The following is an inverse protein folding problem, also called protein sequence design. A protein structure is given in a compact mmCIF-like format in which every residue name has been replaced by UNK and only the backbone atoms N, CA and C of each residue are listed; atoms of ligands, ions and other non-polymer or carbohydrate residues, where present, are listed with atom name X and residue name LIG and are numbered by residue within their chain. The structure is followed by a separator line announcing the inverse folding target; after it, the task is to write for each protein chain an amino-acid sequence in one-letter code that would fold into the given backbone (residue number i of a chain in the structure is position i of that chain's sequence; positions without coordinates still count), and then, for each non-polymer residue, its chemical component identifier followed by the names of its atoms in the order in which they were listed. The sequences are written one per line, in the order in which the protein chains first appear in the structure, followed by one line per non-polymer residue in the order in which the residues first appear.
data_IF_888856583639
#
_entry.id   IF_888856583639
#
_cell.length_a   1.000
_cell.length_b   1.000
_cell.length_c   1.000
_cell.angle_alpha   90.00
_cell.angle_beta   90.00
_cell.angle_gamma   90.00
#
_symmetry.space_group_name_H-M   'P 1'
#
loop_
_entity.id
_entity.type
_entity.pdbx_description
1 polymer ?
#
# COMPACT_ATOMS: atom_id res chain seq x y z
N UNK A 1 -6.70 -16.26 20.09
CA UNK A 1 -6.99 -16.13 18.92
C UNK A 1 -7.48 -14.76 18.29
N UNK A 2 -6.80 -13.58 17.65
CA UNK A 2 -6.46 -12.43 17.45
C UNK A 2 -7.84 -12.29 16.10
N UNK A 3 -8.87 -11.78 16.05
CA UNK A 3 -9.08 -11.84 14.76
C UNK A 3 -8.49 -10.28 13.93
N UNK A 4 -7.75 -11.07 13.34
CA UNK A 4 -6.79 -10.30 12.01
C UNK A 4 -7.22 -10.87 10.90
N UNK A 5 -8.68 -11.56 10.38
CA UNK A 5 -8.63 -11.88 9.25
C UNK A 5 -8.16 -11.08 8.07
N UNK A 6 -7.96 -10.02 8.39
CA UNK A 6 -7.21 -9.53 7.42
C UNK A 6 -8.31 -7.91 6.47
N UNK A 7 -9.12 -7.68 7.56
CA UNK A 7 -10.11 -6.56 7.05
C UNK A 7 -10.58 -6.06 8.48
N UNK A 8 -9.90 -4.93 8.49
CA UNK A 8 -10.10 -3.69 9.48
C UNK A 8 -10.79 -2.53 8.89
N UNK A 9 -11.60 -2.30 8.09
CA UNK A 9 -12.80 -1.75 7.84
C UNK A 9 -13.33 -1.87 6.64
N UNK A 10 -14.16 -1.62 6.73
CA UNK A 10 -15.45 -1.90 5.65
C UNK A 10 -15.91 0.18 5.04
N UNK A 11 -16.28 0.03 3.95
CA UNK A 11 -16.57 1.28 3.24
C UNK A 11 -17.71 0.89 2.56
N UNK A 12 -18.76 1.81 2.64
CA UNK A 12 -20.10 1.86 1.47
C UNK A 12 -19.87 2.77 0.78
N UNK A 13 -20.15 2.60 -0.69
CA UNK A 13 -20.32 3.31 -1.58
C UNK A 13 -21.87 3.45 -1.97
N UNK A 14 -22.05 4.63 -1.98
CA UNK A 14 -23.64 4.74 -2.26
C UNK A 14 -23.85 5.14 -3.92
N UNK A 15 -22.86 5.08 -4.51
CA UNK A 15 -22.97 5.03 -5.74
C UNK A 15 -23.19 4.06 -6.68
N UNK A 16 -22.76 3.03 -6.11
CA UNK A 16 -23.04 1.75 -6.99
C UNK A 16 -23.53 0.74 -6.06
N UNK A 17 -23.68 1.00 -4.78
CA UNK A 17 -24.98 0.97 -3.50
C UNK A 17 -24.15 -0.81 -2.96
N UNK A 18 -22.03 -0.35 -3.14
CA UNK A 18 -21.63 -1.79 -2.64
C UNK A 18 -20.62 -1.53 -1.67
N UNK A 19 -20.56 -2.61 -0.68
CA UNK A 19 -19.52 -2.15 0.63
C UNK A 19 -18.45 -2.72 -0.21
N UNK A 20 -17.23 -2.26 0.25
CA UNK A 20 -15.71 -2.86 0.25
C UNK A 20 -14.83 -2.98 1.43
N UNK A 21 -14.02 -4.15 1.86
CA UNK A 21 -13.51 -4.42 2.51
C UNK A 21 -12.18 -3.66 2.47
N UNK A 22 -11.63 -3.76 3.80
CA UNK A 22 -10.06 -3.03 3.32
C UNK A 22 -9.19 -3.42 4.43
N UNK A 23 -8.14 -3.79 4.30
CA UNK A 23 -7.04 -4.39 5.03
C UNK A 23 -5.99 -2.50 4.99
N UNK A 24 -5.56 -2.23 6.49
CA UNK A 24 -4.76 -0.65 6.64
C UNK A 24 -3.26 -1.51 7.16
N UNK A 25 -2.71 -0.94 6.47
CA UNK A 25 -1.38 -1.72 6.98
C UNK A 25 -0.47 -0.15 6.93
N UNK A 26 -0.08 -0.08 8.21
CA UNK A 26 0.52 1.38 9.06
C UNK A 26 2.13 1.68 9.28
N UNK A 27 2.67 2.30 8.75
CA UNK A 27 3.99 3.48 9.13
C UNK A 27 3.62 4.71 9.62
N UNK A 28 4.55 4.58 11.07
CA UNK A 28 4.19 5.59 11.59
C UNK A 28 5.08 6.54 11.03
N UNK A 29 6.33 6.69 10.43
CA UNK A 29 7.46 7.58 9.29
C UNK A 29 8.27 6.66 8.75
N UNK A 30 8.55 7.19 7.73
CA UNK A 30 9.75 6.08 6.78
C UNK A 30 10.97 6.06 7.58
N UNK A 31 11.71 4.58 7.07
CA UNK A 31 13.02 4.54 8.40
C UNK A 31 14.14 4.22 7.45
N UNK A 32 15.25 3.69 7.86
CA UNK A 32 16.29 3.61 7.07
C UNK A 32 16.14 1.65 6.78
N UNK A 33 16.20 0.98 5.57
CA UNK A 33 16.33 0.30 5.57
C UNK A 33 17.54 -0.85 6.39
N UNK A 34 17.64 -0.87 7.41
CA UNK A 34 18.62 -1.36 8.44
C UNK A 34 20.05 -0.59 8.25
N UNK A 35 20.57 0.12 9.49
CA UNK A 35 21.69 0.72 10.24
C UNK A 35 21.77 2.42 9.07
N UNK A 36 22.63 2.31 8.21
CA UNK A 36 22.54 3.21 7.20
C UNK A 36 22.05 3.58 6.02
N UNK A 37 21.04 2.53 6.21
CA UNK A 37 20.00 2.61 4.86
C UNK A 37 19.33 3.92 4.58
N UNK A 38 18.79 3.42 3.11
CA UNK A 38 17.96 4.94 3.14
C UNK A 38 16.29 4.91 3.62
N UNK A 39 16.14 5.73 3.89
CA UNK A 39 14.69 5.73 4.44
C UNK A 39 13.68 5.44 3.11
N UNK A 40 12.79 4.80 4.21
CA UNK A 40 11.26 4.42 3.06
C UNK A 40 10.36 3.58 3.85
N UNK A 41 9.41 3.74 3.16
CA UNK A 41 8.13 3.62 4.14
C UNK A 41 7.92 1.96 3.63
N UNK A 42 7.86 1.12 3.93
CA UNK A 42 7.61 -0.64 3.49
C UNK A 42 6.06 -1.64 3.85
N UNK A 43 5.44 -2.13 3.27
CA UNK A 43 4.87 -2.85 4.01
C UNK A 43 4.68 -4.56 3.74
N UNK A 44 4.35 -5.25 4.57
CA UNK A 44 3.79 -6.31 4.03
C UNK A 44 2.25 -6.88 3.81
N UNK A 45 1.89 -7.43 3.00
CA UNK A 45 0.47 -7.98 2.73
C UNK A 45 0.78 -9.30 2.08
N UNK A 46 -0.57 -10.17 3.21
CA UNK A 46 -0.65 -11.22 2.80
C UNK A 46 -0.98 -11.82 1.49
N UNK A 47 -0.87 -12.92 0.81
CA UNK A 47 -1.60 -12.92 -0.64
C UNK A 47 -3.07 -13.27 -0.56
N UNK A 48 -3.58 -14.09 0.64
CA UNK A 48 -4.43 -14.79 1.42
C UNK A 48 -5.43 -13.44 1.94
N UNK A 49 -4.90 -12.00 2.18
CA UNK A 49 -5.68 -11.42 2.69
C UNK A 49 -7.27 -11.74 2.22
N UNK A 50 -8.37 -11.49 2.66
CA UNK A 50 -9.79 -11.54 2.23
C UNK A 50 -10.34 -10.39 1.93
N UNK A 51 -9.67 -8.73 2.44
CA UNK A 51 -9.48 -7.96 2.12
C UNK A 51 -9.61 -7.43 0.49
N UNK A 52 -10.46 -6.72 -0.41
CA UNK A 52 -10.53 -6.08 -1.57
C UNK A 52 -10.01 -5.34 -1.78
N UNK A 53 -9.37 -4.49 -0.95
CA UNK A 53 -8.60 -3.18 -0.93
C UNK A 53 -7.70 -3.40 0.49
N UNK A 54 -6.69 -2.44 0.07
CA UNK A 54 -5.45 -1.88 1.17
C UNK A 54 -5.19 -0.58 0.85
N UNK A 55 -5.26 -0.23 2.03
CA UNK A 55 -4.54 0.78 2.44
C UNK A 55 -3.11 1.17 3.21
N UNK A 56 -2.35 1.60 2.71
CA UNK A 56 -1.05 1.80 2.96
C UNK A 56 -0.93 3.45 3.42
N UNK A 57 -0.50 3.08 4.68
CA UNK A 57 -0.75 4.68 5.70
C UNK A 57 0.65 4.98 6.02
N UNK A 58 0.96 6.76 5.42
CA UNK A 58 1.96 7.07 6.40
C UNK A 58 1.77 8.35 7.03
N UNK A 59 1.40 7.53 8.30
CA UNK A 59 0.78 8.67 9.93
C UNK A 59 1.98 9.86 9.63
N UNK A 60 2.94 9.53 9.31
CA UNK A 60 3.44 11.36 9.49
C UNK A 60 3.35 12.29 8.49
N UNK A 61 2.61 11.90 7.22
CA UNK A 61 2.54 12.79 6.22
C UNK A 61 1.31 12.64 5.68
N UNK A 62 0.44 11.68 6.54
CA UNK A 62 -1.26 11.43 6.00
C UNK A 62 -1.58 11.38 5.19
N UNK A 63 -0.57 10.88 4.34
CA UNK A 63 -0.64 10.06 2.90
C UNK A 63 -1.71 8.60 2.89
N UNK A 64 -2.41 8.50 2.09
CA UNK A 64 -3.12 7.04 2.30
C UNK A 64 -3.04 6.35 0.82
N UNK A 65 -2.43 5.20 0.47
CA UNK A 65 -2.19 4.92 -0.91
C UNK A 65 -3.76 3.60 -1.00
N UNK A 66 -4.24 3.94 -1.69
CA UNK A 66 -5.35 2.59 -1.55
C UNK A 66 -5.32 1.85 -2.73
N UNK A 67 -5.25 0.71 -2.71
CA UNK A 67 -5.00 -0.09 -3.74
C UNK A 67 -5.69 -1.48 -3.89
N UNK A 68 -6.18 -2.06 -5.07
CA UNK A 68 -6.82 -3.34 -5.29
C UNK A 68 -5.61 -4.55 -5.16
N UNK A 69 -5.81 -5.56 -4.39
CA UNK A 69 -4.71 -6.78 -4.54
C UNK A 69 -4.06 -6.96 -5.67
N UNK A 70 -4.88 -7.24 -6.71
CA UNK A 70 -3.63 -6.85 -8.46
C UNK A 70 -2.98 -6.01 -8.55
N UNK A 71 -3.48 -4.78 -8.12
CA UNK A 71 -2.72 -3.74 -8.59
C UNK A 71 -1.22 -3.92 -7.29
N UNK A 72 -1.76 -4.00 -5.67
CA UNK A 72 -0.07 -4.52 -5.02
C UNK A 72 0.25 -5.70 -5.81
N UNK A 73 -0.01 -6.83 -6.30
CA UNK A 73 0.95 -7.98 -7.11
C UNK A 73 2.02 -7.38 -8.17
N UNK A 74 1.00 -6.24 -9.03
CA UNK A 74 1.86 -5.70 -10.12
C UNK A 74 3.18 -4.40 -9.46
N UNK A 75 2.90 -4.09 -8.61
CA UNK A 75 4.06 -2.85 -8.22
C UNK A 75 4.80 -3.58 -7.13
N UNK A 76 4.37 -4.47 -6.42
CA UNK A 76 5.17 -5.25 -5.30
C UNK A 76 6.70 -5.49 -5.78
N UNK A 77 7.98 -4.87 -4.96
CA UNK A 77 9.05 -5.47 -5.47
C UNK A 77 9.26 -6.37 -4.70
N UNK A 78 9.04 -7.71 -4.02
CA UNK A 78 9.40 -8.41 -3.57
C UNK A 78 8.21 -9.22 -3.29
N UNK A 79 7.97 -10.22 -3.48
CA UNK A 79 7.25 -11.63 -3.69
C UNK A 79 7.51 -13.14 -2.99
N UNK A 80 7.48 -13.41 -1.72
CA UNK A 80 8.12 -14.30 -1.07
C UNK A 80 7.65 -14.87 0.44
N UNK A 81 7.11 -16.08 0.62
CA UNK A 81 6.26 -16.67 1.57
C UNK A 81 4.89 -16.45 1.75
N UNK A 82 3.94 -16.28 0.46
CA UNK A 82 2.72 -15.81 0.85
C UNK A 82 2.57 -14.58 0.79
N UNK A 83 3.26 -13.94 0.81
CA UNK A 83 3.56 -12.41 1.11
C UNK A 83 4.15 -11.53 -0.03
N UNK A 84 2.99 -10.22 -0.23
CA UNK A 84 4.16 -9.72 -0.97
C UNK A 84 5.12 -7.96 -0.17
N UNK A 85 6.01 -8.20 -0.80
CA UNK A 85 6.28 -6.57 0.36
C UNK A 85 6.26 -5.41 -0.58
N UNK A 86 5.63 -4.06 -0.58
CA UNK A 86 6.03 -3.22 -1.07
C UNK A 86 6.56 -2.17 -0.48
N UNK A 87 7.63 -1.08 -0.97
CA UNK A 87 8.35 -0.30 -0.01
C UNK A 87 8.57 0.90 -1.34
N UNK A 88 8.70 2.29 -0.42
CA UNK A 88 8.34 3.13 -1.21
C UNK A 88 9.53 4.06 -0.50
N UNK A 89 11.18 4.34 -1.24
CA UNK A 89 12.09 5.67 -0.76
C UNK A 89 11.23 7.04 -0.59
N UNK A 90 11.10 7.32 0.55
CA UNK A 90 11.11 9.08 0.62
C UNK A 90 12.10 9.73 0.49
N UNK A 91 13.72 9.13 0.09
CA UNK A 91 14.61 10.07 -0.04
C UNK A 91 14.87 9.92 -1.88
N UNK A 92 14.92 11.16 -2.31
CA UNK A 92 14.94 11.22 -3.76
C UNK A 92 16.53 10.72 -4.79
N UNK A 93 17.23 10.73 -4.12
CA UNK A 93 18.89 10.38 -4.37
C UNK A 93 19.07 8.82 -4.36
N UNK A 94 18.07 8.16 -3.33
CA UNK A 94 18.75 6.83 -3.97
C UNK A 94 18.25 6.40 -5.19
N UNK A 95 19.15 4.78 -6.03
CA UNK A 95 19.36 4.54 -7.32
C UNK A 95 18.69 3.18 -6.93
N UNK A 96 17.32 2.80 -7.51
CA UNK A 96 16.77 1.27 -7.08
C UNK A 96 17.79 0.28 -8.17
N UNK A 97 17.46 -0.32 -7.82
CA UNK A 97 18.14 -1.83 -8.20
C UNK A 97 17.56 -2.67 -9.68
N UNK A 98 16.16 -2.13 -9.83
CA UNK A 98 15.29 -2.45 -10.58
C UNK A 98 14.55 -1.17 -11.56
N UNK A 99 15.30 -0.99 -12.54
CA UNK A 99 14.78 0.28 -13.08
C UNK A 99 13.42 0.58 -13.58
N UNK A 100 12.82 -1.31 -13.99
CA UNK A 100 11.19 -1.46 -14.65
C UNK A 100 10.59 -1.50 -13.33
N UNK A 101 10.64 -0.91 -12.26
CA UNK A 101 9.59 -1.10 -11.31
C UNK A 101 9.83 0.31 -10.37
N UNK A 102 8.06 0.42 -10.00
CA UNK A 102 8.24 1.63 -9.11
C UNK A 102 9.12 1.48 -7.71
N UNK A 103 9.68 2.21 -6.99
CA UNK A 103 10.34 2.41 -6.22
C UNK A 103 10.21 3.75 -5.23
N UNK A 104 10.07 4.86 -5.53
CA UNK A 104 10.18 5.93 -4.93
C UNK A 104 8.87 6.12 -4.66
N UNK A 105 8.23 7.19 -3.85
CA UNK A 105 7.21 8.01 -3.36
C UNK A 105 6.31 8.24 -4.24
N UNK A 106 6.81 9.01 -5.06
CA UNK A 106 6.23 9.92 -6.25
C UNK A 106 5.52 8.98 -7.05
N UNK A 107 5.99 8.19 -7.29
CA UNK A 107 5.74 7.14 -8.50
C UNK A 107 4.48 6.59 -7.77
N UNK A 108 4.35 6.63 -7.26
CA UNK A 108 2.99 6.17 -6.45
C UNK A 108 1.66 6.74 -5.96
N UNK A 109 1.96 8.04 -6.61
CA UNK A 109 0.61 8.89 -6.30
C UNK A 109 -0.86 8.82 -7.38
N UNK A 110 -0.63 7.90 -8.17
CA UNK A 110 -1.78 7.74 -8.88
C UNK A 110 -2.40 6.97 -7.83
N UNK A 111 -1.95 6.02 -6.71
CA UNK A 111 -2.54 5.01 -6.21
C UNK A 111 -3.38 6.13 -4.65
N UNK A 112 -2.57 7.24 -4.37
CA UNK A 112 -2.67 8.08 -3.16
C UNK A 112 -4.59 7.92 -3.64
N UNK A 113 -5.68 8.15 -2.02
CA UNK A 113 -6.95 7.99 -1.87
C UNK A 113 -7.45 9.07 -3.02
N UNK A 114 -6.69 10.33 -2.65
CA UNK A 114 -7.36 11.08 -3.18
C UNK A 114 -7.62 11.67 -4.86
N UNK A 115 -6.42 10.31 -5.74
CA UNK A 115 -6.30 10.15 -6.83
C UNK A 115 -6.68 9.24 -7.42
N UNK A 116 -7.30 8.50 -6.53
CA UNK A 116 -7.40 6.77 -6.90
C UNK A 116 -8.88 6.42 -6.17
N UNK A 117 -9.33 6.73 -5.42
CA UNK A 117 -10.43 7.19 -4.77
C UNK A 117 -12.23 6.63 -5.80
N UNK A 118 -11.77 6.94 -7.23
CA UNK A 118 -13.06 7.44 -8.31
C UNK A 118 -12.70 6.00 -8.46
N UNK A 119 -11.66 5.35 -8.65
CA UNK A 119 -11.61 4.12 -9.71
C UNK A 119 -12.01 2.68 -8.92
N UNK A 120 -11.60 3.24 -7.22
CA UNK A 120 -12.32 2.16 -6.34
C UNK A 120 -13.85 2.17 -5.95
N UNK A 121 -14.25 3.50 -5.85
CA UNK A 121 -15.51 3.31 -4.95
C UNK A 121 -16.66 4.45 -6.39
N UNK A 122 -15.84 4.56 -7.82
CA UNK A 122 -16.80 4.94 -8.49
C UNK A 122 -17.19 6.64 -8.01
N UNK A 123 -16.50 7.26 -7.30
CA UNK A 123 -16.89 8.64 -6.76
C UNK A 123 -16.49 9.77 -8.25
#
# INVERSE_FOLDING_TARGET
MSTDTGVDLVAFSPKDGDARTIQVKTNHRAKPGGGSGKAALDWWLREDSPAELVAFVDLSSEHVWLMTHSEVSEVAQQHSGGRFHLYMYTDPTVKPRKKDRLSHQWEFERFLLENHVHNTFKI
#
